data_IF_849832043429
#
_entry.id   IF_849832043429
#
_cell.length_a   1.000
_cell.length_b   1.000
_cell.length_c   1.000
_cell.angle_alpha   90.00
_cell.angle_beta   90.00
_cell.angle_gamma   90.00
#
_symmetry.space_group_name_H-M   'P 1'
#
loop_
_entity.id
_entity.type
_entity.pdbx_description
1 polymer ?
#
# COMPACT_ATOMS: atom_id res chain seq x y z
N UNK A 1 54.36 22.59 -32.91
CA UNK A 1 52.74 22.07 -33.01
C UNK A 1 51.74 23.29 -32.88
N UNK A 2 51.81 24.70 -32.60
CA UNK A 2 50.66 25.65 -32.89
C UNK A 2 51.03 26.61 -33.99
N UNK A 3 52.21 26.73 -33.99
CA UNK A 3 52.94 27.65 -35.39
C UNK A 3 53.11 26.64 -36.42
N UNK A 4 52.87 25.40 -36.01
CA UNK A 4 52.77 24.49 -37.53
C UNK A 4 51.56 24.87 -38.35
N UNK A 5 50.21 25.53 -37.54
CA UNK A 5 48.94 25.04 -37.55
C UNK A 5 48.55 26.60 -38.46
N UNK A 6 49.61 27.56 -38.52
CA UNK A 6 49.50 29.08 -38.95
C UNK A 6 48.66 30.05 -38.51
N UNK A 7 48.90 29.90 -37.14
CA UNK A 7 48.48 30.67 -36.27
C UNK A 7 49.53 32.13 -35.85
N UNK A 8 49.45 33.31 -36.26
CA UNK A 8 50.16 34.37 -35.81
C UNK A 8 50.05 34.80 -34.23
N UNK A 9 51.54 35.62 -33.99
CA UNK A 9 51.83 35.21 -32.77
C UNK A 9 50.90 36.61 -31.51
N UNK A 10 50.00 36.87 -32.45
CA UNK A 10 48.80 38.03 -31.84
C UNK A 10 47.52 37.25 -31.38
N UNK A 11 47.15 35.86 -32.16
CA UNK A 11 45.58 35.31 -32.25
C UNK A 11 45.29 35.02 -31.11
N UNK A 12 44.06 35.64 -30.47
CA UNK A 12 43.45 34.73 -29.43
C UNK A 12 42.61 33.79 -29.63
N UNK A 13 43.48 32.42 -28.83
CA UNK A 13 42.74 31.16 -28.95
C UNK A 13 41.26 31.18 -28.02
N UNK A 14 39.67 31.46 -28.43
CA UNK A 14 38.97 31.13 -27.66
C UNK A 14 38.63 29.73 -27.79
N UNK A 15 38.90 28.85 -26.68
CA UNK A 15 38.58 27.47 -26.43
C UNK A 15 37.05 27.46 -25.49
N UNK A 16 36.24 26.80 -26.62
CA UNK A 16 34.69 26.00 -25.78
C UNK A 16 34.57 24.74 -25.16
N UNK A 17 34.48 25.34 -23.69
CA UNK A 17 34.92 23.71 -23.04
C UNK A 17 33.07 23.63 -22.88
N UNK A 18 32.30 22.67 -23.46
CA UNK A 18 31.20 22.29 -23.46
C UNK A 18 31.12 21.10 -21.72
N UNK A 19 30.63 21.39 -20.40
CA UNK A 19 30.60 20.33 -19.91
C UNK A 19 29.06 19.84 -19.83
N UNK A 20 28.33 19.27 -20.50
CA UNK A 20 27.36 18.49 -19.70
C UNK A 20 27.05 18.27 -18.73
N UNK A 21 26.95 19.01 -18.14
CA UNK A 21 26.75 18.74 -16.28
C UNK A 21 25.34 18.02 -16.47
N UNK A 22 25.28 16.83 -16.53
CA UNK A 22 23.75 16.27 -16.13
C UNK A 22 23.61 16.16 -14.72
N UNK A 23 22.58 17.13 -14.39
CA UNK A 23 22.29 17.07 -12.74
C UNK A 23 21.27 15.71 -12.66
N UNK A 24 21.73 14.71 -13.03
CA UNK A 24 21.91 13.26 -13.07
C UNK A 24 22.42 12.84 -11.46
N UNK A 25 22.48 13.70 -10.43
CA UNK A 25 22.32 12.85 -9.74
C UNK A 25 20.85 12.28 -9.30
N UNK A 26 20.71 10.87 -9.69
CA UNK A 26 20.29 9.74 -9.44
C UNK A 26 19.23 10.07 -8.43
N UNK A 27 17.82 10.47 -8.70
CA UNK A 27 16.99 10.63 -8.15
C UNK A 27 15.66 9.48 -8.69
N UNK A 28 15.61 8.76 -8.24
CA UNK A 28 14.10 7.75 -8.71
C UNK A 28 13.15 8.01 -9.35
N UNK A 29 13.12 9.18 -9.27
CA UNK A 29 11.27 9.99 -9.71
C UNK A 29 11.73 10.83 -10.79
N UNK A 30 12.48 11.06 -11.75
CA UNK A 30 11.87 11.56 -12.83
C UNK A 30 13.25 12.68 -12.86
N UNK A 31 13.19 12.79 -14.54
CA UNK A 31 14.47 14.14 -15.36
C UNK A 31 13.63 15.52 -14.78
N UNK A 32 14.38 16.37 -14.53
CA UNK A 32 14.00 17.66 -14.71
C UNK A 32 13.79 18.34 -16.24
N UNK A 33 12.88 18.97 -16.27
CA UNK A 33 12.62 19.57 -17.29
C UNK A 33 12.18 21.39 -17.44
N UNK A 34 12.87 21.72 -18.17
CA UNK A 34 12.88 22.92 -18.60
C UNK A 34 11.24 23.73 -19.57
N UNK A 35 11.19 24.53 -18.85
CA UNK A 35 9.18 24.91 -19.01
C UNK A 35 9.68 25.92 -20.57
N UNK A 36 8.71 26.14 -21.19
CA UNK A 36 8.67 26.93 -22.36
C UNK A 36 8.40 28.25 -21.70
N UNK A 37 8.98 29.33 -22.21
CA UNK A 37 8.14 30.76 -21.78
C UNK A 37 6.76 31.20 -21.37
N UNK A 38 5.72 30.61 -22.45
CA UNK A 38 4.63 31.01 -22.07
C UNK A 38 4.22 29.84 -21.05
N UNK A 39 4.64 28.31 -20.56
CA UNK A 39 4.41 28.06 -19.51
C UNK A 39 4.80 28.68 -17.91
N UNK A 40 6.09 29.24 -18.15
CA UNK A 40 6.98 29.44 -17.21
C UNK A 40 6.00 31.23 -16.55
N UNK A 41 5.62 32.06 -17.76
CA UNK A 41 5.04 33.05 -17.40
C UNK A 41 3.50 32.81 -16.93
N UNK A 42 3.16 31.38 -16.64
CA UNK A 42 2.10 30.68 -16.06
C UNK A 42 2.04 30.48 -14.77
N UNK A 43 3.06 29.64 -14.58
CA UNK A 43 3.48 29.11 -13.47
C UNK A 43 4.54 30.19 -12.67
N UNK A 44 5.75 30.65 -12.91
CA UNK A 44 6.55 31.36 -12.10
C UNK A 44 7.49 30.32 -11.96
N UNK A 45 7.49 29.14 -12.45
CA UNK A 45 8.75 27.95 -12.45
C UNK A 45 9.50 28.29 -13.68
N UNK A 46 10.78 28.11 -13.48
CA UNK A 46 11.57 27.89 -15.13
C UNK A 46 11.97 26.51 -15.51
N UNK A 47 12.09 25.65 -14.02
CA UNK A 47 13.09 24.50 -13.71
C UNK A 47 12.28 23.45 -12.73
N UNK A 48 11.33 22.42 -12.98
CA UNK A 48 10.60 21.04 -12.17
C UNK A 48 10.73 20.11 -13.02
N UNK A 49 10.47 19.33 -12.04
CA UNK A 49 9.91 17.47 -12.24
C UNK A 49 8.33 18.04 -12.72
N UNK A 50 8.14 16.79 -13.82
CA UNK A 50 7.00 16.67 -14.35
C UNK A 50 5.30 16.23 -13.30
N UNK A 51 5.68 15.63 -12.94
CA UNK A 51 4.42 15.63 -11.60
C UNK A 51 4.19 16.83 -11.07
N UNK A 52 5.37 17.72 -10.57
CA UNK A 52 5.27 18.89 -10.23
C UNK A 52 4.95 19.90 -10.80
N UNK A 53 4.97 20.03 -12.08
CA UNK A 53 4.53 20.60 -12.69
C UNK A 53 3.20 20.76 -12.88
N UNK A 54 2.95 19.52 -12.92
CA UNK A 54 1.14 19.28 -13.21
C UNK A 54 0.52 19.66 -11.82
N UNK A 55 0.97 19.19 -10.74
CA UNK A 55 0.95 19.40 -9.48
C UNK A 55 0.59 21.62 -9.46
N UNK A 56 1.25 21.85 -9.98
CA UNK A 56 1.35 23.74 -9.41
C UNK A 56 0.60 23.89 -10.76
N UNK A 57 0.09 23.56 -11.95
CA UNK A 57 -1.11 23.38 -12.71
C UNK A 57 -2.28 23.32 -11.53
N UNK A 58 -2.44 22.48 -11.57
CA UNK A 58 -3.55 21.86 -10.68
C UNK A 58 -3.84 22.96 -9.63
N UNK A 59 -3.16 23.19 -8.66
CA UNK A 59 -3.22 24.16 -7.99
C UNK A 59 -3.24 26.38 -8.50
N UNK A 60 -2.72 26.03 -9.72
CA UNK A 60 -3.14 27.52 -10.22
C UNK A 60 -4.67 27.76 -10.32
N UNK A 61 -5.46 26.64 -11.18
CA UNK A 61 -6.88 26.29 -11.69
C UNK A 61 -7.83 26.85 -10.08
N UNK A 62 -7.08 25.74 -9.40
CA UNK A 62 -7.76 26.01 -7.98
C UNK A 62 -8.35 27.01 -7.57
N UNK A 63 -6.41 27.96 -7.33
CA UNK A 63 -6.54 28.89 -6.87
C UNK A 63 -7.28 30.40 -7.70
N UNK A 64 -7.71 30.13 -9.04
CA UNK A 64 -8.39 30.91 -9.44
C UNK A 64 -9.64 30.45 -10.15
N UNK A 65 -9.87 29.44 -9.46
CA UNK A 65 -11.62 29.01 -9.36
C UNK A 65 -11.95 28.69 -11.11
N UNK A 66 -11.42 28.21 -12.08
CA UNK A 66 -11.38 28.18 -13.07
C UNK A 66 -12.03 26.32 -13.45
N UNK A 67 -12.33 25.66 -12.34
CA UNK A 67 -12.51 24.38 -12.60
C UNK A 67 -14.34 24.58 -12.76
N UNK A 68 -14.73 23.90 -13.67
CA UNK A 68 -16.29 24.03 -14.50
C UNK A 68 -17.05 23.86 -12.94
N UNK A 69 -17.87 24.29 -12.80
CA UNK A 69 -18.91 23.48 -11.30
C UNK A 69 -19.71 22.79 -11.98
N UNK A 70 -20.15 22.14 -13.23
CA UNK A 70 -20.99 21.30 -13.71
C UNK A 70 -20.08 19.88 -13.93
N UNK A 71 -18.51 19.85 -14.20
CA UNK A 71 -18.26 18.66 -14.54
C UNK A 71 -16.98 19.47 -13.55
N UNK A 72 -16.27 18.64 -13.11
CA UNK A 72 -15.11 18.81 -11.79
C UNK A 72 -13.78 18.25 -13.09
N UNK A 73 -14.20 17.24 -13.82
CA UNK A 73 -13.11 16.94 -14.68
C UNK A 73 -12.70 18.11 -15.62
N UNK A 74 -13.44 19.03 -16.10
CA UNK A 74 -12.64 20.07 -16.63
C UNK A 74 -13.22 21.39 -16.06
N UNK A 75 -11.57 22.20 -16.79
CA UNK A 75 -11.41 23.58 -16.51
C UNK A 75 -11.68 24.66 -17.69
N UNK A 76 -11.72 25.73 -17.37
CA UNK A 76 -11.47 26.79 -18.68
C UNK A 76 -10.14 27.31 -18.27
N UNK A 77 -9.62 27.64 -19.66
CA UNK A 77 -8.68 27.97 -19.52
C UNK A 77 -8.72 29.69 -19.51
N UNK A 78 -8.25 30.13 -18.72
CA UNK A 78 -7.78 31.66 -18.82
C UNK A 78 -6.89 32.10 -19.72
N UNK A 79 -6.70 33.31 -19.96
CA UNK A 79 -5.95 33.91 -21.06
C UNK A 79 -4.37 33.29 -21.15
N UNK A 80 -3.63 33.65 -20.08
CA UNK A 80 -2.54 32.69 -19.97
C UNK A 80 -2.62 31.63 -20.28
N UNK A 81 -3.28 30.48 -19.71
CA UNK A 81 -3.59 29.11 -19.88
C UNK A 81 -3.85 29.12 -21.61
N UNK A 82 -4.46 29.90 -22.32
CA UNK A 82 -5.00 29.78 -23.32
C UNK A 82 -3.71 30.03 -24.26
N UNK A 83 -2.68 30.89 -23.89
CA UNK A 83 -1.47 30.57 -24.94
C UNK A 83 -0.93 29.71 -24.72
N UNK A 84 -0.75 29.08 -23.73
CA UNK A 84 -0.15 27.65 -23.81
C UNK A 84 -0.83 26.30 -24.27
N UNK A 85 -2.03 25.91 -23.93
CA UNK A 85 -2.81 25.04 -24.21
C UNK A 85 -3.48 25.32 -25.90
N UNK A 86 -3.73 26.41 -26.42
CA UNK A 86 -4.50 26.85 -27.38
C UNK A 86 -6.23 26.09 -27.46
N UNK A 87 -6.62 26.04 -26.56
CA UNK A 87 -8.44 26.07 -26.10
C UNK A 87 -9.14 26.72 -24.90
N UNK A 88 -9.74 26.90 -24.82
CA UNK A 88 -10.89 27.04 -23.66
C UNK A 88 -11.22 26.76 -22.98
N UNK A 89 -11.32 25.25 -22.99
CA UNK A 89 -11.46 24.30 -22.19
C UNK A 89 -10.89 22.51 -22.03
N UNK A 90 -10.68 22.18 -21.12
CA UNK A 90 -9.72 21.15 -21.24
C UNK A 90 -9.92 20.30 -20.07
N UNK A 91 -9.82 19.13 -20.19
CA UNK A 91 -9.80 17.92 -19.53
C UNK A 91 -8.52 17.98 -18.38
N UNK A 92 -8.79 18.04 -17.29
CA UNK A 92 -7.38 17.74 -15.79
C UNK A 92 -6.48 16.13 -16.77
N UNK A 93 -7.17 15.11 -17.27
CA UNK A 93 -6.15 14.04 -18.07
C UNK A 93 -5.51 14.45 -19.11
N UNK A 94 -5.84 15.40 -19.93
CA UNK A 94 -4.70 15.22 -20.93
C UNK A 94 -3.88 16.33 -20.69
N UNK A 95 -3.86 17.53 -19.59
CA UNK A 95 -3.20 18.20 -18.97
C UNK A 95 -1.52 17.21 -19.22
N UNK A 96 -0.72 16.58 -19.04
CA UNK A 96 0.36 15.56 -18.95
C UNK A 96 0.51 15.57 -20.60
N UNK A 97 -0.61 15.19 -21.34
CA UNK A 97 0.13 15.11 -22.73
C UNK A 97 0.29 16.73 -23.28
N UNK A 98 -0.34 17.43 -22.96
CA UNK A 98 -0.30 18.89 -23.63
C UNK A 98 0.93 19.63 -23.02
N UNK A 99 1.07 19.21 -22.10
CA UNK A 99 2.25 19.73 -21.23
C UNK A 99 3.82 19.35 -22.16
N UNK A 100 3.75 18.29 -22.52
CA UNK A 100 4.91 17.65 -23.23
C UNK A 100 5.44 18.26 -24.02
N UNK A 101 4.67 19.10 -24.50
CA UNK A 101 5.17 20.48 -25.71
C UNK A 101 6.31 21.13 -25.34
N UNK A 102 5.70 21.66 -24.13
CA UNK A 102 5.84 22.84 -23.44
C UNK A 102 7.45 22.38 -22.05
N UNK A 103 7.68 21.39 -22.56
CA UNK A 103 8.89 20.46 -21.16
C UNK A 103 10.26 20.09 -22.59
N UNK A 104 11.20 20.91 -21.81
CA UNK A 104 12.71 20.31 -22.94
C UNK A 104 13.73 20.12 -22.03
N UNK A 105 14.53 19.09 -22.43
CA UNK A 105 15.44 18.60 -21.49
C UNK A 105 16.28 20.05 -21.21
N UNK A 106 17.11 19.73 -19.90
CA UNK A 106 18.05 20.38 -19.73
C UNK A 106 18.87 20.88 -20.25
N UNK A 107 19.83 22.32 -20.61
CA UNK A 107 20.38 22.79 -21.52
C UNK A 107 21.85 22.22 -21.02
N UNK A 108 22.91 21.57 -22.14
CA UNK A 108 24.22 21.61 -21.43
C UNK A 108 24.60 23.11 -21.01
N UNK A 109 25.59 23.55 -19.95
CA UNK A 109 26.37 24.33 -19.19
C UNK A 109 27.45 24.63 -20.71
N UNK A 110 27.24 25.82 -21.20
CA UNK A 110 28.79 26.18 -22.12
C UNK A 110 29.44 27.01 -21.15
N UNK A 111 30.67 26.77 -20.93
CA UNK A 111 31.61 27.87 -20.31
C UNK A 111 33.11 27.97 -21.78
N UNK A 112 32.92 29.43 -22.27
CA UNK A 112 33.83 29.62 -23.05
C UNK A 112 35.03 30.05 -22.25
N UNK A 113 35.95 29.46 -22.33
CA UNK A 113 37.30 30.03 -21.81
C UNK A 113 38.23 30.62 -23.28
N UNK A 114 38.63 31.97 -23.34
CA UNK A 114 39.32 32.26 -23.78
C UNK A 114 40.74 32.45 -23.03
N UNK A 115 41.63 31.64 -24.48
CA UNK A 115 43.31 31.61 -23.60
C UNK A 115 43.84 32.61 -24.64
N UNK A 116 44.74 33.61 -23.66
CA UNK A 116 45.54 34.43 -24.52
C UNK A 116 46.82 33.35 -24.41
N UNK A 117 47.71 33.45 -25.90
CA UNK A 117 48.73 32.68 -26.05
C UNK A 117 50.65 33.33 -25.48
N UNK A 118 50.23 34.86 -24.99
CA UNK A 118 51.36 35.63 -24.48
C UNK A 118 50.77 36.76 -23.81
N UNK A 119 51.76 36.68 -22.70
CA UNK A 119 51.70 37.52 -21.93
C UNK A 119 51.70 36.68 -20.21
N UNK A 120 52.18 37.03 -18.84
CA UNK A 120 51.98 36.32 -17.60
C UNK A 120 50.46 35.02 -17.94
N UNK A 121 50.52 34.07 -17.50
CA UNK A 121 49.38 33.20 -17.49
C UNK A 121 48.50 33.89 -16.72
N UNK A 122 46.64 34.15 -16.97
CA UNK A 122 46.42 34.50 -15.35
C UNK A 122 46.34 33.64 -14.62
N UNK A 123 47.05 33.72 -13.32
CA UNK A 123 47.78 32.62 -12.64
C UNK A 123 46.19 32.60 -11.50
N UNK A 124 45.10 33.10 -12.12
CA UNK A 124 44.01 32.35 -11.32
C UNK A 124 43.18 31.31 -12.12
N UNK A 125 43.13 29.98 -11.29
CA UNK A 125 42.18 29.20 -11.51
C UNK A 125 40.94 29.45 -11.69
N UNK A 126 39.84 29.85 -13.14
CA UNK A 126 38.44 29.94 -13.19
C UNK A 126 37.95 29.05 -12.81
N UNK A 127 37.35 29.72 -11.27
CA UNK A 127 36.49 28.93 -10.03
C UNK A 127 35.02 29.18 -10.49
N UNK A 128 34.09 28.08 -11.05
CA UNK A 128 33.12 28.13 -11.49
C UNK A 128 32.05 27.50 -10.58
N UNK A 129 31.17 28.23 -9.26
CA UNK A 129 30.55 27.29 -8.51
C UNK A 129 28.91 27.30 -8.66
N UNK A 130 28.95 25.66 -8.95
CA UNK A 130 27.39 25.07 -9.37
C UNK A 130 26.77 24.55 -7.82
N UNK A 131 25.58 25.02 -7.81
CA UNK A 131 24.54 24.66 -6.84
C UNK A 131 23.89 23.18 -7.55
N UNK A 132 24.06 22.17 -6.80
CA UNK A 132 23.57 20.75 -6.94
C UNK A 132 22.69 20.60 -5.97
N UNK A 133 21.68 19.86 -6.67
CA UNK A 133 20.54 19.03 -5.81
C UNK A 133 21.10 17.83 -5.33
N UNK A 134 21.70 17.63 -4.14
CA UNK A 134 21.83 16.76 -3.57
C UNK A 134 20.76 15.99 -3.11
N UNK A 135 20.63 14.67 -3.30
CA UNK A 135 19.11 13.72 -2.89
C UNK A 135 19.45 13.75 -0.86
N UNK A 136 18.77 14.18 -0.49
CA UNK A 136 19.25 13.75 1.63
C UNK A 136 19.27 12.72 2.13
N UNK A 137 20.03 12.88 2.64
CA UNK A 137 21.00 11.18 3.94
C UNK A 137 19.74 10.59 3.87
N UNK A 138 18.58 11.19 4.50
CA UNK A 138 17.24 10.43 4.99
C UNK A 138 17.08 9.39 4.36
N UNK A 139 17.33 9.39 2.32
CA UNK A 139 16.81 7.96 2.08
C UNK A 139 17.60 6.78 2.34
N UNK A 140 18.64 7.23 2.64
CA UNK A 140 19.82 5.94 3.25
C UNK A 140 19.13 5.81 4.33
N UNK A 141 19.31 6.35 5.14
CA UNK A 141 18.79 5.78 6.72
C UNK A 141 17.59 5.21 6.83
N UNK A 142 16.34 5.45 5.72
CA UNK A 142 14.93 4.80 5.45
C UNK A 142 15.53 3.45 4.66
N UNK A 143 15.97 3.38 3.85
CA UNK A 143 16.49 2.03 3.28
C UNK A 143 17.65 1.21 4.33
N UNK A 144 18.31 1.47 5.35
CA UNK A 144 18.87 1.07 6.39
C UNK A 144 17.44 -0.01 7.59
N UNK A 145 16.52 1.42 7.66
CA UNK A 145 15.64 0.87 8.63
C UNK A 145 14.55 -0.28 8.30
N UNK A 146 14.25 0.20 6.35
CA UNK A 146 13.88 -1.09 6.17
C UNK A 146 13.84 -2.39 5.46
N UNK A 147 15.39 -2.67 5.39
CA UNK A 147 16.15 -3.80 6.09
C UNK A 147 16.59 -4.30 7.30
N UNK A 148 16.42 -3.48 8.49
CA UNK A 148 16.29 -3.81 9.72
C UNK A 148 14.53 -4.89 9.79
N UNK A 149 13.87 -4.36 9.27
CA UNK A 149 12.56 -5.61 9.30
C UNK A 149 12.83 -7.29 9.02
N UNK A 150 14.03 -7.66 8.41
CA UNK A 150 14.13 -8.72 8.20
C UNK A 150 14.91 -9.61 9.56
N UNK A 151 15.28 -8.93 10.48
CA UNK A 151 15.88 -9.36 11.74
C UNK A 151 14.39 -9.66 12.35
N UNK A 152 13.10 -9.37 12.22
CA UNK A 152 11.97 -10.23 12.89
C UNK A 152 12.46 -11.66 13.17
N UNK A 153 12.74 -12.69 12.16
CA UNK A 153 13.09 -13.64 12.61
C UNK A 153 13.04 -13.71 14.21
N UNK A 154 14.62 -13.96 14.55
CA UNK A 154 14.54 -13.97 16.13
C UNK A 154 12.90 -13.86 17.17
N UNK A 155 12.48 -12.45 16.81
CA UNK A 155 11.44 -12.31 17.43
C UNK A 155 9.91 -13.35 17.32
N UNK A 156 9.85 -13.93 16.02
CA UNK A 156 8.91 -14.43 15.66
C UNK A 156 9.58 -16.15 16.21
N UNK A 157 10.48 -16.11 16.39
CA UNK A 157 11.04 -17.43 17.26
C UNK A 157 10.87 -17.62 18.88
N UNK A 158 11.16 -16.61 19.24
CA UNK A 158 10.70 -16.38 20.54
C UNK A 158 9.06 -16.07 20.82
N UNK A 159 8.82 -15.58 19.39
CA UNK A 159 7.08 -15.87 19.93
C UNK A 159 6.54 -17.15 20.02
N UNK A 160 7.15 -18.13 18.95
CA UNK A 160 6.48 -19.39 18.91
C UNK A 160 7.14 -20.31 20.38
N UNK A 161 8.58 -20.02 20.90
CA UNK A 161 8.43 -20.33 22.39
C UNK A 161 7.85 -20.15 22.63
N UNK A 162 7.61 -19.01 23.59
CA UNK A 162 6.43 -18.37 24.11
C UNK A 162 5.28 -19.26 24.00
N UNK A 163 4.32 -19.34 23.06
CA UNK A 163 3.53 -20.08 23.30
C UNK A 163 3.10 -20.89 22.93
N UNK A 164 4.07 -21.85 23.02
CA UNK A 164 4.80 -23.20 23.31
C UNK A 164 4.95 -24.00 24.59
N UNK A 165 5.19 -23.02 25.55
CA UNK A 165 5.61 -22.62 26.60
C UNK A 165 4.22 -22.62 27.43
N UNK A 166 3.17 -21.77 26.77
CA UNK A 166 1.65 -21.07 27.45
C UNK A 166 1.19 -22.12 27.23
N UNK A 167 0.96 -23.08 26.18
CA UNK A 167 0.55 -24.55 25.81
C UNK A 167 0.83 -25.24 27.03
N UNK A 168 2.04 -25.77 27.47
CA UNK A 168 1.91 -26.39 28.32
C UNK A 168 1.94 -26.00 29.33
N UNK A 169 1.93 -25.12 29.81
CA UNK A 169 1.22 -24.44 31.64
C UNK A 169 -0.26 -24.52 31.21
N UNK A 170 -0.82 -24.20 30.59
CA UNK A 170 -2.46 -24.51 30.66
C UNK A 170 -2.60 -26.42 30.36
N UNK A 171 -1.99 -27.10 29.78
CA UNK A 171 -1.79 -28.41 30.26
C UNK A 171 -1.64 -28.91 31.08
N UNK A 172 -0.24 -28.86 31.90
CA UNK A 172 -0.36 -28.86 33.68
C UNK A 172 -1.40 -28.36 34.39
N UNK A 173 -2.24 -27.01 33.77
CA UNK A 173 -2.82 -26.59 34.79
C UNK A 173 -4.25 -27.73 35.05
N UNK A 174 -4.64 -27.73 33.48
CA UNK A 174 -5.68 -28.99 33.14
C UNK A 174 -5.74 -30.20 34.05
N UNK A 175 -4.96 -30.67 34.06
CA UNK A 175 -4.12 -31.79 34.52
C UNK A 175 -3.96 -32.10 35.82
N UNK A 176 -3.34 -30.63 36.33
CA UNK A 176 -3.20 -30.59 37.91
C UNK A 176 -4.96 -30.15 38.39
N UNK A 177 -5.81 -29.67 37.88
CA UNK A 177 -7.04 -29.42 38.07
C UNK A 177 -7.92 -30.89 37.71
N UNK A 178 -7.65 -31.54 37.13
CA UNK A 178 -8.66 -33.22 36.90
C UNK A 178 -8.00 -33.81 38.06
N UNK A 179 -6.72 -33.73 38.45
CA UNK A 179 -6.48 -34.65 39.41
C UNK A 179 -6.88 -33.86 41.05
N UNK A 180 -7.17 -33.05 41.06
CA UNK A 180 -7.35 -32.29 42.07
C UNK A 180 -9.34 -32.63 42.52
N UNK A 181 -9.78 -32.24 41.34
CA UNK A 181 -10.99 -32.72 41.49
C UNK A 181 -11.54 -34.07 41.75
N UNK A 182 -11.02 -35.19 41.70
CA UNK A 182 -10.56 -36.42 41.61
C UNK A 182 -10.53 -36.62 42.96
N UNK A 183 -9.33 -36.33 43.92
CA UNK A 183 -9.19 -36.15 45.17
C UNK A 183 -10.02 -35.82 46.23
N UNK A 184 -10.71 -34.90 45.75
CA UNK A 184 -11.55 -33.54 46.84
C UNK A 184 -12.81 -34.91 46.52
N UNK A 185 -13.33 -35.04 45.61
CA UNK A 185 -14.97 -35.89 45.39
C UNK A 185 -14.81 -37.06 44.67
N UNK A 186 -14.38 -38.67 44.83
CA UNK A 186 -13.61 -39.34 43.90
C UNK A 186 -14.95 -40.00 43.12
N UNK A 187 -16.34 -40.09 43.51
CA UNK A 187 -17.28 -40.54 43.24
C UNK A 187 -18.14 -39.62 42.35
N UNK A 188 -18.26 -38.57 42.96
CA UNK A 188 -19.28 -37.20 42.00
C UNK A 188 -18.21 -37.09 40.93
N UNK A 189 -16.96 -37.38 41.06
CA UNK A 189 -15.91 -36.81 39.75
C UNK A 189 -15.84 -37.81 38.68
N UNK A 190 -15.86 -39.26 38.90
CA UNK A 190 -16.03 -40.26 37.85
C UNK A 190 -17.59 -40.36 37.42
N UNK A 191 -18.83 -40.22 38.18
CA UNK A 191 -19.74 -40.00 37.43
C UNK A 191 -20.00 -38.99 36.70
N UNK A 192 -19.72 -37.49 36.93
CA UNK A 192 -19.97 -36.43 36.15
C UNK A 192 -18.61 -36.45 34.68
N UNK A 193 -17.61 -37.30 35.31
CA UNK A 193 -16.85 -37.94 33.74
C UNK A 193 -17.44 -38.66 32.68
N UNK A 194 -18.11 -39.83 33.46
CA UNK A 194 -18.73 -40.88 32.76
C UNK A 194 -19.83 -40.47 32.24
N UNK A 195 -20.39 -39.22 32.81
CA UNK A 195 -21.49 -38.63 32.08
C UNK A 195 -20.86 -37.61 30.79
N UNK A 196 -19.66 -36.92 31.26
CA UNK A 196 -19.35 -36.17 30.50
C UNK A 196 -18.86 -36.66 28.40
N UNK A 197 -18.21 -37.74 29.06
CA UNK A 197 -17.50 -38.50 28.02
C UNK A 197 -18.34 -39.10 27.16
N UNK A 198 -20.05 -39.63 27.88
CA UNK A 198 -20.49 -40.56 27.40
C UNK A 198 -21.08 -39.17 26.77
N UNK A 199 -21.68 -38.16 26.73
CA UNK A 199 -22.47 -36.64 26.18
C UNK A 199 -21.19 -36.61 24.96
N UNK A 200 -20.00 -36.39 24.97
CA UNK A 200 -19.00 -36.03 24.21
C UNK A 200 -19.01 -37.08 23.07
N UNK A 201 -18.86 -38.75 23.41
CA UNK A 201 -19.60 -39.93 22.13
C UNK A 201 -20.58 -39.92 21.66
N UNK A 202 -21.18 -39.22 22.21
CA UNK A 202 -22.80 -39.24 21.11
C UNK A 202 -22.62 -38.06 20.45
N UNK A 203 -22.03 -36.97 20.32
CA UNK A 203 -21.67 -35.57 19.76
C UNK A 203 -20.73 -36.03 18.54
N UNK A 204 -20.01 -36.77 18.89
CA UNK A 204 -18.33 -37.09 17.83
C UNK A 204 -19.43 -37.88 17.02
N UNK A 205 -19.86 -39.04 17.35
CA UNK A 205 -21.04 -40.27 16.43
C UNK A 205 -21.99 -39.33 15.68
N UNK A 206 -22.67 -38.03 15.61
CA UNK A 206 -23.77 -37.46 15.25
C UNK A 206 -25.16 -37.93 15.50
N UNK A 207 -25.13 -39.33 16.89
CA UNK A 207 -26.61 -39.90 17.45
C UNK A 207 -26.97 -38.83 17.96
N UNK A 208 -28.52 -38.30 17.79
CA UNK A 208 -29.86 -37.67 18.23
C UNK A 208 -29.20 -37.73 19.21
N UNK A 209 -29.87 -36.77 20.31
CA UNK A 209 -29.92 -36.73 21.95
C UNK A 209 -31.27 -37.94 22.37
N UNK A 210 -30.85 -38.92 21.89
CA UNK A 210 -32.41 -39.79 22.64
C UNK A 210 -31.34 -40.46 23.53
N UNK A 211 -31.60 -41.34 24.68
CA UNK A 211 -31.24 -41.43 25.92
C UNK A 211 -32.60 -42.71 25.92
N UNK A 212 -31.71 -43.76 25.38
CA UNK A 212 -32.72 -45.23 25.42
C UNK A 212 -33.24 -45.78 26.75
N UNK A 213 -32.26 -45.38 27.69
CA UNK A 213 -32.50 -45.70 29.19
C UNK A 213 -33.31 -44.91 29.70
N UNK A 214 -33.83 -43.65 29.20
CA UNK A 214 -34.70 -42.68 29.84
C UNK A 214 -35.84 -43.14 29.71
N UNK A 215 -35.87 -43.29 27.78
CA UNK A 215 -37.30 -43.62 27.24
C UNK A 215 -38.00 -45.02 27.67
N UNK A 216 -37.15 -46.08 28.42
CA UNK A 216 -37.98 -47.20 29.45
C UNK A 216 -38.22 -47.02 30.52
N UNK A 217 -38.58 -45.73 30.94
CA UNK A 217 -38.68 -45.75 32.11
C UNK A 217 -40.14 -44.56 32.04
N UNK A 218 -41.16 -45.38 33.06
CA UNK A 218 -42.64 -44.45 32.56
C UNK A 218 -42.30 -43.23 32.73
N UNK A 219 -42.29 -42.87 33.86
CA UNK A 219 -41.81 -41.17 33.82
C UNK A 219 -41.72 -40.57 32.76
N UNK A 220 -41.08 -40.98 31.80
CA UNK A 220 -40.47 -40.48 30.62
C UNK A 220 -41.67 -39.83 29.94
N UNK A 221 -43.14 -40.45 29.69
CA UNK A 221 -44.02 -40.50 29.47
C UNK A 221 -45.23 -39.66 30.24
N UNK A 222 -44.63 -39.49 30.93
CA UNK A 222 -45.45 -38.54 32.04
C UNK A 222 -45.38 -37.26 31.91
N UNK A 223 -44.79 -36.26 31.09
CA UNK A 223 -44.79 -35.30 31.13
C UNK A 223 -45.78 -34.64 30.35
N UNK A 224 -45.69 -33.32 30.16
CA UNK A 224 -46.31 -32.19 29.35
C UNK A 224 -46.57 -32.31 27.78
N UNK A 225 -45.72 -32.72 27.24
CA UNK A 225 -45.00 -32.95 26.10
C UNK A 225 -45.97 -34.26 25.24
N UNK A 226 -46.16 -34.70 26.09
CA UNK A 226 -46.65 -36.26 25.62
C UNK A 226 -48.35 -36.13 25.15
N UNK A 227 -48.72 -35.32 25.50
CA UNK A 227 -50.09 -35.19 24.77
C UNK A 227 -50.07 -34.46 23.70
N UNK A 228 -49.71 -33.82 23.17
CA UNK A 228 -48.97 -32.99 22.38
C UNK A 228 -48.50 -33.98 21.05
N UNK A 229 -47.98 -35.06 21.56
CA UNK A 229 -47.26 -35.78 21.08
C UNK A 229 -48.03 -37.13 20.44
N UNK A 230 -48.74 -37.11 21.19
CA UNK A 230 -50.03 -38.76 20.92
C UNK A 230 -50.95 -37.63 19.35
N UNK A 231 -51.27 -36.68 20.21
CA UNK A 231 -52.31 -35.66 18.77
C UNK A 231 -51.56 -35.73 17.85
N UNK A 232 -50.30 -35.22 17.77
CA UNK A 232 -49.63 -35.02 16.47
C UNK A 232 -49.42 -36.67 15.47
N UNK A 233 -48.68 -37.64 16.51
CA UNK A 233 -48.92 -38.84 16.00
C UNK A 233 -50.30 -39.31 15.25
N UNK A 234 -51.52 -39.56 15.77
CA UNK A 234 -53.12 -39.44 15.47
C UNK A 234 -52.98 -38.98 14.32
N UNK A 235 -53.00 -37.21 14.23
CA UNK A 235 -53.25 -36.63 13.17
C UNK A 235 -52.51 -36.89 12.23
N UNK A 236 -51.12 -37.01 12.00
CA UNK A 236 -50.27 -38.24 11.40
C UNK A 236 -51.28 -39.24 10.22
N UNK A 237 -50.97 -40.31 11.40
CA UNK A 237 -51.59 -41.89 11.24
C UNK A 237 -52.79 -41.61 10.42
N UNK A 238 -53.71 -40.57 10.94
CA UNK A 238 -55.43 -40.57 10.23
C UNK A 238 -54.92 -40.12 8.26
N UNK A 239 -53.92 -39.28 8.24
CA UNK A 239 -53.88 -38.35 6.82
C UNK A 239 -52.88 -40.12 6.19
N UNK A 240 -51.90 -41.03 6.74
CA UNK A 240 -51.00 -42.05 5.57
C UNK A 240 -52.43 -42.90 5.63
N UNK A 241 -53.33 -43.09 6.41
CA UNK A 241 -54.85 -44.22 5.92
C UNK A 241 -55.55 -43.44 5.33
N UNK A 242 -55.55 -42.36 4.75
CA UNK A 242 -56.26 -41.85 4.23
C UNK A 242 -55.90 -41.75 2.21
N UNK A 243 -54.61 -41.92 2.53
CA UNK A 243 -54.42 -42.06 1.09
C UNK A 243 -53.62 -43.71 0.62
N UNK A 244 -54.34 -44.55 1.20
CA UNK A 244 -54.46 -45.99 1.05
C UNK A 244 -56.10 -46.42 0.03
N UNK A 245 -56.93 -45.59 0.40
CA UNK A 245 -58.39 -46.27 0.43
C UNK A 245 -58.91 -45.02 -1.12
N UNK A 246 -57.56 -44.18 -2.49
CA UNK A 246 -57.89 -43.66 -3.00
C UNK A 246 -57.57 -44.24 -4.29
N UNK A 247 -57.35 -45.44 -4.93
CA UNK A 247 -57.02 -45.81 -5.81
C UNK A 247 -57.87 -46.91 -6.38
N UNK A 248 -58.90 -46.96 -7.15
CA UNK A 248 -59.68 -47.86 -8.45
C UNK A 248 -59.59 -47.70 -9.31
#
# INVERSE_FOLDING_TARGET
MLRELGFTDDEIISVALKFSINPQLEKPFGHWEILSPALTEVLGIEVDTRPKIIGVIWHYVKARKLQNPSDPSFFHCDQPLQKVFGKDKMKFTMVSQKISHHLFPPQPVLWEHKIKLLGNCPTGTACYDVTVDVPFPIQRKLSVLLANVEKNKEIELCDESICGIIRKIYEHCRRRAFFLSFSQSHVDFINAMIESQSRDLKLAAGEPSRNTEKEHRSDFYNQPWVEDVVIRHLNCKSASGSDALGST
#
